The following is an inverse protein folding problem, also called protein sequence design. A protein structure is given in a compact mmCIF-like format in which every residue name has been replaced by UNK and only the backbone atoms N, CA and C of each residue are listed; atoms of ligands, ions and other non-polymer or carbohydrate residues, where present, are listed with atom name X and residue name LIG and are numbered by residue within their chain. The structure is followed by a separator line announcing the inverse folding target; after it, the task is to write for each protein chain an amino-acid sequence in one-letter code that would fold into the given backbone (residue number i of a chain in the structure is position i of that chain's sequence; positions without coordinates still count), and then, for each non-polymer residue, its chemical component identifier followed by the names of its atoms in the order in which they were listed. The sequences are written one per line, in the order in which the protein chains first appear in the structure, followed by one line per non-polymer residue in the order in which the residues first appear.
data_IF_689983378380
#
_entry.id   IF_689983378380
#
_cell.length_a   1.000
_cell.length_b   1.000
_cell.length_c   1.000
_cell.angle_alpha   90.00
_cell.angle_beta   90.00
_cell.angle_gamma   90.00
#
_symmetry.space_group_name_H-M   'P 1'
#
loop_
_entity.id
_entity.type
_entity.pdbx_description
1 polymer ?
#
# COMPACT_ATOMS: atom_id res chain seq x y z
N UNK A 1 -19.45 -22.52 34.86
CA UNK A 1 -18.14 -22.73 34.15
C UNK A 1 -18.15 -22.92 32.61
N UNK A 2 -18.85 -24.15 32.28
CA UNK A 2 -19.33 -24.08 30.42
C UNK A 2 -19.56 -23.28 29.67
N UNK A 3 -20.63 -22.90 30.31
CA UNK A 3 -21.62 -21.20 29.56
C UNK A 3 -20.50 -20.38 29.41
N UNK A 4 -20.07 -20.00 30.38
CA UNK A 4 -18.95 -18.71 30.13
C UNK A 4 -18.24 -18.82 28.92
N UNK A 5 -17.64 -20.06 29.07
CA UNK A 5 -16.33 -20.61 28.36
C UNK A 5 -16.62 -20.43 26.66
N UNK A 6 -18.10 -21.02 26.51
CA UNK A 6 -19.30 -21.18 25.21
C UNK A 6 -19.39 -19.91 24.71
N UNK A 7 -19.94 -18.40 25.34
CA UNK A 7 -20.00 -17.68 25.04
C UNK A 7 -18.93 -16.63 24.75
N UNK A 8 -17.55 -16.89 25.51
CA UNK A 8 -16.46 -16.13 25.14
C UNK A 8 -15.97 -16.65 23.50
N UNK A 9 -15.94 -18.03 23.42
CA UNK A 9 -15.90 -18.50 22.12
C UNK A 9 -16.92 -18.17 21.15
N UNK A 10 -17.88 -17.84 21.10
CA UNK A 10 -18.75 -17.19 20.24
C UNK A 10 -18.56 -15.50 19.78
N UNK A 11 -18.54 -15.02 21.08
CA UNK A 11 -18.17 -13.86 21.07
C UNK A 11 -16.57 -13.48 20.31
N UNK A 12 -15.62 -14.39 20.60
CA UNK A 12 -14.28 -14.06 19.69
C UNK A 12 -14.51 -15.02 18.45
N UNK A 13 -15.16 -15.60 18.09
CA UNK A 13 -15.50 -16.29 16.38
C UNK A 13 -16.37 -15.09 15.81
N UNK A 14 -17.35 -14.32 16.77
CA UNK A 14 -17.92 -13.26 15.90
C UNK A 14 -16.82 -12.00 15.72
N UNK A 15 -16.36 -11.61 16.40
CA UNK A 15 -15.04 -10.14 15.80
C UNK A 15 -14.18 -11.14 15.07
N UNK A 16 -14.15 -12.05 14.58
CA UNK A 16 -13.19 -12.50 13.81
C UNK A 16 -14.28 -12.49 12.19
N UNK A 17 -15.49 -12.51 12.19
CA UNK A 17 -16.22 -12.28 10.52
C UNK A 17 -16.29 -11.06 10.30
N UNK A 18 -15.30 -10.04 10.82
CA UNK A 18 -15.94 -8.29 10.03
C UNK A 18 -14.92 -8.23 9.03
N UNK A 19 -14.40 -9.29 8.26
CA UNK A 19 -13.22 -8.84 7.31
C UNK A 19 -13.84 -9.57 6.13
N UNK A 20 -15.23 -9.49 5.61
CA UNK A 20 -16.17 -9.79 4.66
C UNK A 20 -15.72 -9.43 3.53
N UNK A 21 -15.36 -7.91 3.36
CA UNK A 21 -15.39 -7.52 2.44
C UNK A 21 -13.81 -6.75 1.95
N UNK A 22 -13.01 -7.51 2.12
CA UNK A 22 -11.16 -6.43 2.07
C UNK A 22 -11.23 -6.82 0.29
N UNK A 23 -11.22 -5.45 -0.23
CA UNK A 23 -10.84 -5.57 -1.33
C UNK A 23 -9.41 -5.34 -1.81
N UNK A 24 -8.97 -5.94 -2.65
CA UNK A 24 -7.15 -5.88 -2.90
C UNK A 24 -7.08 -4.97 -4.58
N UNK A 25 -8.23 -4.00 -4.90
CA UNK A 25 -8.40 -3.43 -6.16
C UNK A 25 -9.23 -2.44 -5.93
N UNK A 26 -8.86 -0.76 -6.24
CA UNK A 26 -9.57 0.58 -6.67
C UNK A 26 -9.64 0.53 -8.15
N UNK A 27 -10.86 0.60 -8.46
CA UNK A 27 -10.63 1.29 -9.83
C UNK A 27 -12.41 2.05 -10.19
N UNK A 28 -12.23 3.00 -11.19
CA UNK A 28 -13.57 3.84 -11.02
C UNK A 28 -14.00 4.16 -12.54
N UNK A 29 -15.07 3.59 -12.41
CA UNK A 29 -15.67 3.62 -13.85
C UNK A 29 -15.45 1.98 -14.58
N UNK A 30 -14.33 1.42 -14.36
CA UNK A 30 -14.56 -0.14 -14.75
C UNK A 30 -14.12 -0.89 -13.93
N UNK A 31 -13.89 -2.47 -14.27
CA UNK A 31 -13.84 -3.45 -13.21
C UNK A 31 -12.11 -3.55 -13.54
N UNK A 32 -11.45 -4.04 -12.37
CA UNK A 32 -10.08 -3.57 -12.71
C UNK A 32 -9.62 -4.80 -12.80
N UNK A 33 -8.54 -4.76 -13.85
CA UNK A 33 -7.65 -5.75 -14.80
C UNK A 33 -7.14 -7.05 -13.86
N UNK A 34 -6.58 -6.87 -12.85
CA UNK A 34 -5.93 -7.21 -12.00
C UNK A 34 -6.30 -7.60 -10.80
N UNK A 35 -7.00 -9.48 -10.63
CA UNK A 35 -7.26 -9.92 -9.83
C UNK A 35 -6.25 -11.33 -9.31
N UNK A 36 -6.43 -11.50 -8.07
CA UNK A 36 -5.30 -12.08 -7.69
C UNK A 36 -4.04 -12.73 -8.16
N UNK A 37 -3.07 -11.73 -8.64
CA UNK A 37 -1.95 -11.65 -9.47
C UNK A 37 -0.56 -11.54 -8.41
N UNK A 38 0.25 -12.14 -9.03
CA UNK A 38 1.76 -12.51 -8.33
C UNK A 38 2.54 -10.85 -9.13
N UNK A 39 2.34 -10.50 -10.45
CA UNK A 39 2.99 -9.24 -11.19
C UNK A 39 1.97 -8.47 -12.00
N UNK A 40 2.48 -7.56 -12.44
CA UNK A 40 1.69 -6.94 -13.56
C UNK A 40 2.16 -7.59 -14.90
N UNK A 41 0.99 -7.65 -16.02
CA UNK A 41 1.64 -8.12 -17.50
C UNK A 41 2.75 -7.18 -17.84
N UNK A 42 3.07 -6.21 -17.91
CA UNK A 42 3.86 -5.43 -18.28
C UNK A 42 5.36 -5.29 -17.03
N UNK A 43 5.25 -6.57 -16.61
CA UNK A 43 6.85 -7.25 -15.45
C UNK A 43 7.51 -8.39 -15.65
N UNK A 44 8.44 -8.07 -16.33
CA UNK A 44 9.29 -9.49 -16.06
C UNK A 44 9.44 -10.55 -15.29
N UNK A 45 9.10 -11.27 -14.21
CA UNK A 45 9.36 -11.69 -13.69
C UNK A 45 10.59 -12.28 -13.08
N UNK A 46 11.32 -13.09 -14.46
CA UNK A 46 12.72 -13.37 -14.59
C UNK A 46 13.14 -12.46 -14.72
N UNK A 47 13.62 -11.55 -14.80
CA UNK A 47 14.53 -9.94 -15.12
C UNK A 47 15.06 -10.24 -14.09
N UNK A 48 16.87 -9.85 -14.44
CA UNK A 48 18.52 -10.00 -13.70
C UNK A 48 18.02 -8.55 -13.04
N UNK A 49 17.88 -8.48 -11.75
CA UNK A 49 17.85 -7.98 -10.56
C UNK A 49 19.27 -7.33 -10.62
N UNK A 50 19.19 -5.90 -10.56
CA UNK A 50 20.83 -5.35 -10.17
C UNK A 50 20.66 -4.35 -11.21
N UNK A 51 22.34 -4.07 -11.27
CA UNK A 51 22.75 -3.00 -12.35
C UNK A 51 23.15 -1.81 -11.98
N UNK A 52 23.19 -0.76 -12.81
CA UNK A 52 23.44 0.89 -13.10
C UNK A 52 22.22 1.48 -13.94
N UNK A 53 21.46 2.31 -13.75
CA UNK A 53 20.94 3.00 -14.60
C UNK A 53 21.49 4.64 -14.22
N UNK A 54 21.85 5.18 -15.42
CA UNK A 54 22.09 6.47 -15.53
C UNK A 54 20.67 7.64 -16.33
N UNK A 55 20.03 8.36 -15.19
CA UNK A 55 18.88 8.88 -15.44
C UNK A 55 19.17 10.82 -15.78
N UNK A 56 19.04 11.53 -16.00
CA UNK A 56 18.89 12.99 -16.39
C UNK A 56 18.03 13.42 -15.62
N UNK A 57 18.37 14.40 -14.92
CA UNK A 57 16.66 15.07 -14.54
C UNK A 57 17.10 17.11 -14.59
N UNK A 58 16.38 17.65 -14.63
CA UNK A 58 16.80 19.06 -14.77
C UNK A 58 16.43 20.03 -13.70
N UNK A 59 17.35 20.99 -13.31
CA UNK A 59 17.22 21.70 -12.32
C UNK A 59 18.17 21.62 -11.28
N UNK A 60 18.25 22.05 -10.43
CA UNK A 60 18.90 21.47 -8.81
C UNK A 60 18.20 21.35 -7.65
N UNK A 61 18.88 20.74 -6.51
CA UNK A 61 18.12 20.17 -5.65
C UNK A 61 19.30 20.63 -4.19
N UNK A 62 18.62 20.94 -3.13
CA UNK A 62 19.60 21.02 -2.09
C UNK A 62 19.27 19.77 -0.76
N UNK A 63 18.29 19.14 -1.02
CA UNK A 63 17.58 18.26 0.02
C UNK A 63 17.17 16.71 -0.89
N UNK A 64 17.07 15.68 -0.54
CA UNK A 64 16.63 14.28 -0.93
C UNK A 64 15.47 13.93 0.03
N UNK A 65 14.87 14.98 0.83
CA UNK A 65 13.31 14.94 1.10
C UNK A 65 11.99 15.72 0.98
N UNK A 66 11.73 15.37 -0.21
CA UNK A 66 10.49 15.80 -0.96
C UNK A 66 9.74 16.50 -0.20
N UNK A 67 9.51 15.81 1.21
CA UNK A 67 8.82 16.40 1.78
C UNK A 67 8.83 18.18 2.74
N UNK A 68 9.87 18.60 2.53
CA UNK A 68 10.06 19.67 3.19
C UNK A 68 9.80 20.80 2.56
N UNK A 69 9.08 21.80 3.37
CA UNK A 69 8.04 23.04 2.26
C UNK A 69 8.70 23.90 1.91
N UNK A 70 10.33 24.09 2.82
CA UNK A 70 11.31 25.15 1.63
C UNK A 70 12.37 24.65 1.02
N UNK A 71 12.47 23.42 0.13
CA UNK A 71 13.28 22.20 -0.53
C UNK A 71 13.02 21.95 -1.50
N UNK A 72 13.76 21.66 -1.83
CA UNK A 72 14.42 21.51 -3.92
C UNK A 72 14.68 19.76 -3.49
N UNK A 73 13.89 18.91 -3.98
CA UNK A 73 14.17 17.82 -3.82
C UNK A 73 14.17 17.38 -5.63
N UNK A 74 15.08 16.47 -5.81
CA UNK A 74 15.26 16.02 -7.20
C UNK A 74 13.96 15.43 -7.67
N UNK A 75 14.22 15.43 -9.13
CA UNK A 75 12.32 15.17 -9.88
C UNK A 75 12.58 13.54 -9.39
N UNK A 76 11.58 12.85 -9.35
CA UNK A 76 11.29 11.36 -9.08
C UNK A 76 11.62 10.90 -7.83
N UNK A 77 12.57 11.44 -7.09
CA UNK A 77 13.19 10.97 -6.24
C UNK A 77 11.80 10.76 -4.65
N UNK A 78 10.75 10.61 -5.18
CA UNK A 78 9.36 10.04 -4.35
C UNK A 78 8.80 8.77 -4.68
N UNK A 79 9.22 8.70 -6.11
CA UNK A 79 9.30 7.30 -6.70
C UNK A 79 9.81 6.07 -6.22
N UNK A 80 11.49 6.69 -6.18
CA UNK A 80 12.23 5.88 -6.00
C UNK A 80 12.80 5.89 -4.40
N UNK A 81 12.60 6.32 -3.86
CA UNK A 81 12.76 6.33 -1.93
C UNK A 81 11.41 5.69 -1.10
N UNK A 82 9.76 6.28 -1.56
CA UNK A 82 8.96 5.98 -0.44
C UNK A 82 8.11 5.33 -1.21
N UNK A 83 7.35 4.49 -0.99
CA UNK A 83 6.81 3.34 -0.90
C UNK A 83 5.17 4.02 -0.36
N UNK A 84 4.15 4.35 -1.12
CA UNK A 84 2.89 4.64 -1.07
C UNK A 84 2.02 2.86 -0.35
N UNK A 85 0.73 3.58 0.48
CA UNK A 85 -0.53 2.27 0.61
C UNK A 85 -0.68 1.24 -0.56
N UNK A 86 -1.00 2.52 -1.67
CA UNK A 86 -1.68 1.72 -3.04
C UNK A 86 -0.45 2.16 -3.95
N UNK A 87 -0.44 1.25 -4.91
CA UNK A 87 0.61 1.48 -6.60
C UNK A 87 -0.55 1.45 -7.86
N UNK A 88 -0.17 2.42 -8.43
CA UNK A 88 -1.35 2.60 -9.70
C UNK A 88 -0.85 1.49 -10.52
N UNK A 89 -1.61 0.80 -11.88
CA UNK A 89 -1.29 0.59 -12.48
C UNK A 89 -0.84 1.09 -13.50
N UNK A 90 0.12 1.05 -14.72
CA UNK A 90 0.88 1.41 -15.85
C UNK A 90 0.13 1.20 -17.00
N UNK A 91 -0.48 0.47 -16.91
CA UNK A 91 -1.80 0.03 -17.97
C UNK A 91 -3.47 -0.30 -18.01
N UNK A 92 -3.44 0.94 -16.79
CA UNK A 92 -4.79 0.81 -16.38
C UNK A 92 -5.05 2.78 -16.31
N UNK A 93 -5.68 2.89 -16.70
CA UNK A 93 -6.41 4.74 -16.72
C UNK A 93 -6.19 5.06 -15.00
N UNK A 94 -6.88 3.89 -14.18
CA UNK A 94 -7.58 4.81 -13.12
C UNK A 94 -7.70 3.70 -12.30
N UNK A 95 -6.73 2.44 -11.94
CA UNK A 95 -6.59 1.76 -11.17
C UNK A 95 -5.89 1.70 -9.91
N UNK A 96 -5.64 1.35 -8.94
CA UNK A 96 -4.68 1.17 -7.81
C UNK A 96 -4.64 -0.33 -7.19
N UNK A 97 -3.70 -0.79 -6.90
CA UNK A 97 -3.20 -1.87 -6.55
C UNK A 97 -2.75 -1.66 -4.62
N UNK A 98 -2.82 -2.87 -4.08
CA UNK A 98 -1.91 -2.71 -2.63
C UNK A 98 -0.32 -2.69 -2.94
N UNK A 99 0.05 -2.13 -1.95
CA UNK A 99 1.77 -1.86 -2.26
C UNK A 99 2.07 -1.88 -0.60
N UNK A 100 1.86 -1.23 0.21
CA UNK A 100 2.59 -1.23 1.27
C UNK A 100 0.91 -2.09 2.21
N UNK A 101 -0.30 -1.68 1.89
CA UNK A 101 -1.42 -2.17 2.59
C UNK A 101 -1.41 -3.35 1.24
N UNK A 102 -1.91 -4.50 2.39
CA UNK A 102 -2.43 -5.06 1.52
C UNK A 102 -3.73 -5.65 0.94
N UNK A 103 -4.61 -4.68 1.68
CA UNK A 103 -5.90 -4.70 1.35
C UNK A 103 -6.39 -3.69 1.65
N UNK A 104 -7.76 -3.32 1.77
CA UNK A 104 -8.67 -2.12 1.79
C UNK A 104 -10.29 -2.68 2.58
N UNK A 105 -10.65 -1.28 3.51
CA UNK A 105 -12.26 -1.13 3.34
C UNK A 105 -12.93 -0.35 3.13
N UNK A 106 -14.04 0.14 2.03
CA UNK A 106 -14.35 1.38 1.93
C UNK A 106 -15.49 1.24 3.12
N UNK A 107 -15.77 2.14 3.84
CA UNK A 107 -16.98 2.05 4.81
C UNK A 107 -18.04 2.49 3.64
N UNK A 108 -19.68 1.72 4.35
CA UNK A 108 -20.65 2.08 3.12
C UNK A 108 -21.03 3.76 2.67
N UNK A 109 -20.71 4.54 3.60
CA UNK A 109 -20.86 5.49 3.34
C UNK A 109 -19.98 6.33 2.64
N UNK A 110 -18.85 5.74 2.16
CA UNK A 110 -17.69 6.32 1.76
C UNK A 110 -16.91 7.34 2.09
N UNK A 111 -17.59 7.72 3.30
CA UNK A 111 -16.84 8.78 4.35
C UNK A 111 -14.78 8.08 4.97
N UNK A 112 -15.03 7.11 5.08
CA UNK A 112 -13.82 6.47 5.57
C UNK A 112 -13.35 5.47 4.93
N UNK A 113 -11.87 5.24 4.91
CA UNK A 113 -11.15 3.49 4.60
C UNK A 113 -10.62 3.28 6.11
N UNK A 114 -10.27 1.94 6.00
CA UNK A 114 -9.03 0.97 6.28
C UNK A 114 -8.38 0.70 5.61
N UNK A 115 -7.24 0.66 5.91
CA UNK A 115 -6.05 -0.23 5.21
C UNK A 115 -5.50 -1.08 6.38
N UNK A 116 -5.47 -2.77 5.94
CA UNK A 116 -4.65 -3.29 6.44
C UNK A 116 -3.53 -3.73 6.05
N UNK A 117 -2.53 -2.92 6.89
CA UNK A 117 -0.85 -3.27 6.17
C UNK A 117 -0.54 -4.74 6.27
N UNK A 118 0.48 -4.92 5.19
CA UNK A 118 1.06 -5.90 4.57
C UNK A 118 2.05 -6.25 5.91
N UNK A 119 2.28 -7.68 6.05
CA UNK A 119 2.75 -8.46 7.06
C UNK A 119 4.51 -8.11 6.86
N UNK A 120 4.73 -8.22 5.87
CA UNK A 120 6.12 -8.31 4.94
C UNK A 120 6.86 -6.61 4.32
N UNK A 121 5.87 -5.78 4.81
CA UNK A 121 6.26 -4.43 4.75
C UNK A 121 7.06 -4.15 5.37
N UNK A 122 8.16 -3.33 4.96
CA UNK A 122 9.48 -2.92 5.62
C UNK A 122 10.18 -1.56 5.56
N UNK A 123 10.89 -0.82 6.51
CA UNK A 123 11.90 -0.03 6.11
C UNK A 123 12.88 -0.93 5.66
N UNK A 124 13.69 0.23 4.74
CA UNK A 124 15.02 -0.41 4.20
C UNK A 124 16.20 -0.42 5.58
N UNK A 125 16.08 -0.39 6.41
CA UNK A 125 16.94 -0.90 7.94
C UNK A 125 16.24 -2.32 8.25
N UNK A 126 14.87 -2.34 7.42
CA UNK A 126 14.80 -4.31 7.70
C UNK A 126 13.30 -3.75 9.01
N UNK A 127 13.49 -2.96 9.62
CA UNK A 127 12.09 -2.84 10.44
C UNK A 127 10.77 -3.09 9.96
N UNK A 128 9.98 -3.62 10.55
CA UNK A 128 8.24 -3.65 10.07
C UNK A 128 7.81 -2.59 10.13
N UNK A 129 6.94 -1.96 8.57
CA UNK A 129 6.09 -0.68 8.99
C UNK A 129 4.94 -1.05 9.86
N UNK A 130 4.23 -0.70 10.20
CA UNK A 130 3.22 -0.31 11.42
C UNK A 130 2.20 0.90 10.62
N UNK A 131 0.62 0.43 11.33
CA UNK A 131 -0.15 1.20 11.12
C UNK A 131 0.32 2.52 12.09
N UNK A 132 1.09 2.53 12.81
CA UNK A 132 1.67 3.57 13.68
C UNK A 132 2.09 4.18 12.50
N UNK A 133 3.14 3.65 11.96
CA UNK A 133 4.26 4.60 11.21
C UNK A 133 3.74 5.63 10.19
N UNK A 134 2.54 4.69 9.18
CA UNK A 134 1.19 4.93 8.49
C UNK A 134 0.42 6.05 8.81
N UNK A 135 0.13 5.88 10.54
CA UNK A 135 -0.84 7.32 10.84
C UNK A 135 0.22 8.58 10.79
N UNK A 136 1.45 8.75 11.38
CA UNK A 136 2.67 9.80 11.54
C UNK A 136 2.60 10.13 10.01
N UNK A 137 2.92 9.37 8.82
CA UNK A 137 3.22 10.11 7.38
C UNK A 137 1.66 11.41 7.54
N UNK A 138 0.62 10.63 7.99
CA UNK A 138 -0.85 11.86 7.68
C UNK A 138 -0.98 13.02 8.57
N UNK A 139 -0.42 12.49 10.07
CA UNK A 139 -0.64 13.95 10.99
C UNK A 139 1.04 15.33 10.70
#
# INVERSE_FOLDING_TARGET
MILKKVITLIFTFLVLLNFTEANTSISIGYQAKYQNFNHFDYVNPDANKGGKIILSAFGTFDSLNPFLLKSLSPAQINNLMFDTLMTRSLDEPSSSYPLVAKAYQLSKDKLSVKYLINENAKFSNGNEVTAHDVKHSYD
#
